data_IF_866031830089
#
_entry.id   IF_866031830089
#
_cell.length_a   1.000
_cell.length_b   1.000
_cell.length_c   1.000
_cell.angle_alpha   90.00
_cell.angle_beta   90.00
_cell.angle_gamma   90.00
#
_symmetry.space_group_name_H-M   'P 1'
#
loop_
_entity.id
_entity.type
_entity.pdbx_description
1 polymer ?
#
# COMPACT_ATOMS: atom_id res chain seq x y z
N UNK A 1 11.98 17.92 39.10
CA UNK A 1 12.52 19.10 38.59
C UNK A 1 13.47 18.75 37.35
N UNK A 2 14.29 18.29 37.10
CA UNK A 2 15.16 18.19 35.87
C UNK A 2 14.69 17.60 34.69
N UNK A 3 13.69 16.37 34.79
CA UNK A 3 13.29 15.35 33.80
C UNK A 3 12.40 16.17 32.68
N UNK A 4 11.68 17.47 33.15
CA UNK A 4 10.80 18.40 32.60
C UNK A 4 11.86 19.29 31.55
N UNK A 5 12.79 19.65 32.10
CA UNK A 5 14.11 20.18 31.09
C UNK A 5 14.34 19.65 29.99
N UNK A 6 14.59 18.41 30.21
CA UNK A 6 15.37 17.82 29.02
C UNK A 6 14.40 17.29 27.78
N UNK A 7 13.41 17.15 28.54
CA UNK A 7 12.08 16.63 27.71
C UNK A 7 12.29 17.53 26.60
N UNK A 8 11.87 19.08 27.13
CA UNK A 8 11.67 20.32 26.44
C UNK A 8 12.28 21.23 25.27
N UNK A 9 14.04 20.64 25.76
CA UNK A 9 14.97 20.83 25.10
C UNK A 9 15.15 19.55 23.95
N UNK A 10 14.46 18.26 23.81
CA UNK A 10 14.64 17.07 22.74
C UNK A 10 13.34 17.68 21.65
N UNK A 11 12.12 18.54 22.69
CA UNK A 11 10.84 18.66 21.52
C UNK A 11 11.34 19.82 20.79
N UNK A 12 12.29 20.97 21.56
CA UNK A 12 12.95 21.79 20.75
C UNK A 12 14.01 21.82 19.58
N UNK A 13 14.52 20.94 20.01
CA UNK A 13 15.69 20.21 19.09
C UNK A 13 14.89 19.79 17.45
N UNK A 14 14.25 18.83 18.03
CA UNK A 14 13.13 17.85 17.07
C UNK A 14 12.32 18.77 16.18
N UNK A 15 11.61 20.14 16.92
CA UNK A 15 10.93 21.37 16.16
C UNK A 15 12.00 21.75 15.04
N UNK A 16 13.09 22.12 15.50
CA UNK A 16 13.80 22.94 14.51
C UNK A 16 14.67 21.93 13.86
N UNK A 17 14.84 21.27 13.73
CA UNK A 17 15.49 20.25 13.05
C UNK A 17 14.25 20.27 11.65
N UNK A 18 12.97 19.57 12.30
CA UNK A 18 12.07 19.11 11.34
C UNK A 18 11.04 20.45 10.41
N UNK A 19 11.72 22.03 10.98
CA UNK A 19 11.08 22.84 10.05
C UNK A 19 12.62 23.47 9.27
N UNK A 20 14.34 22.82 9.74
CA UNK A 20 15.02 22.83 8.40
C UNK A 20 14.68 22.21 7.64
N UNK A 21 14.11 21.06 7.88
CA UNK A 21 13.72 20.04 6.66
C UNK A 21 12.59 20.54 5.63
N UNK A 22 11.68 20.49 6.72
CA UNK A 22 10.69 21.14 5.59
C UNK A 22 10.45 21.89 5.02
N UNK A 23 11.57 23.65 5.35
CA UNK A 23 12.55 24.46 4.62
C UNK A 23 13.16 24.16 3.36
N UNK A 24 13.58 23.10 3.94
CA UNK A 24 14.68 22.93 2.90
C UNK A 24 14.34 21.78 1.42
N UNK A 25 13.40 21.10 1.70
CA UNK A 25 12.50 20.56 1.17
C UNK A 25 11.59 21.60 0.20
N UNK A 26 11.15 22.66 0.68
CA UNK A 26 10.30 23.64 -0.15
C UNK A 26 11.50 23.93 -1.06
N UNK A 27 12.42 24.82 -0.57
CA UNK A 27 13.59 25.35 -1.74
C UNK A 27 13.78 24.08 -2.73
N UNK A 28 13.68 22.74 -2.52
CA UNK A 28 14.47 21.82 -3.50
C UNK A 28 13.26 21.72 -4.30
N UNK A 29 12.07 21.78 -3.85
CA UNK A 29 10.58 21.67 -4.80
C UNK A 29 10.43 22.64 -5.62
N UNK A 30 10.72 23.79 -5.55
CA UNK A 30 10.67 24.97 -5.73
C UNK A 30 12.01 25.46 -7.27
N UNK A 31 13.01 24.46 -6.99
CA UNK A 31 14.38 24.60 -8.23
C UNK A 31 13.86 23.59 -8.85
N UNK A 32 13.31 22.19 -8.74
CA UNK A 32 12.92 21.01 -9.37
C UNK A 32 12.09 21.37 -10.60
N UNK A 33 10.92 22.28 -9.90
CA UNK A 33 9.79 23.15 -10.19
C UNK A 33 10.25 24.21 -11.37
N UNK A 34 11.45 24.79 -11.41
CA UNK A 34 12.04 25.68 -12.25
C UNK A 34 12.72 24.76 -13.55
N UNK A 35 13.22 23.85 -13.12
CA UNK A 35 14.20 23.04 -14.43
C UNK A 35 13.28 22.08 -14.90
N UNK A 36 12.56 21.30 -14.43
CA UNK A 36 11.10 20.54 -15.18
C UNK A 36 10.63 21.81 -16.02
N UNK A 37 10.02 22.88 -15.87
CA UNK A 37 9.24 24.19 -16.85
C UNK A 37 10.22 23.93 -18.03
N UNK A 38 11.80 23.97 -17.78
CA UNK A 38 12.60 24.52 -18.58
C UNK A 38 12.88 22.78 -19.94
N UNK A 39 12.60 21.86 -19.57
CA UNK A 39 12.62 20.56 -20.09
C UNK A 39 11.65 20.05 -21.01
N UNK A 40 10.32 20.44 -20.37
CA UNK A 40 9.23 19.80 -21.27
C UNK A 40 9.18 20.62 -22.39
N UNK A 41 10.08 21.29 -23.27
CA UNK A 41 9.76 21.64 -24.65
C UNK A 41 10.90 20.93 -25.86
N UNK A 42 10.62 19.50 -25.11
CA UNK A 42 11.89 19.34 -26.08
C UNK A 42 11.48 17.11 -25.80
N UNK A 43 11.07 16.64 -26.87
CA UNK A 43 10.79 15.47 -27.27
C UNK A 43 9.70 14.48 -26.99
N UNK A 44 9.05 14.05 -28.10
CA UNK A 44 7.75 12.60 -27.93
C UNK A 44 8.45 12.48 -28.95
N UNK A 45 9.01 11.05 -29.19
CA UNK A 45 9.31 10.09 -29.96
C UNK A 45 8.68 9.16 -29.71
N UNK A 46 8.32 8.02 -30.62
CA UNK A 46 7.52 7.64 -30.41
C UNK A 46 7.80 6.08 -31.17
N UNK A 47 8.61 4.67 -30.75
CA UNK A 47 8.80 3.61 -31.51
C UNK A 47 7.85 2.38 -30.68
N UNK A 48 8.14 1.03 -31.48
CA UNK A 48 6.69 0.48 -30.72
C UNK A 48 7.30 -0.68 -30.29
N UNK A 49 5.69 -1.69 -30.39
CA UNK A 49 5.88 -2.80 -29.58
C UNK A 49 6.21 -4.14 -30.39
N UNK A 50 6.75 -5.33 -29.54
CA UNK A 50 6.63 -7.11 -29.32
C UNK A 50 7.71 -7.45 -28.51
N UNK A 51 7.79 -8.58 -28.18
CA UNK A 51 6.49 -9.26 -27.99
C UNK A 51 6.44 -10.19 -26.49
N UNK A 52 5.51 -10.28 -25.60
CA UNK A 52 5.26 -11.04 -24.86
C UNK A 52 6.40 -12.65 -24.92
N UNK A 53 6.66 -12.69 -23.36
CA UNK A 53 5.96 -14.19 -22.33
C UNK A 53 6.54 -14.06 -20.80
N UNK A 54 5.68 -14.40 -19.84
CA UNK A 54 5.61 -15.21 -18.93
C UNK A 54 4.92 -14.04 -17.17
N UNK A 55 4.39 -15.16 -16.67
CA UNK A 55 3.38 -14.22 -15.69
C UNK A 55 4.46 -13.68 -15.06
N UNK A 56 4.12 -12.29 -14.84
CA UNK A 56 5.63 -11.22 -13.44
C UNK A 56 4.96 -12.18 -12.42
N UNK A 57 6.09 -12.76 -11.78
CA UNK A 57 5.90 -13.22 -10.52
C UNK A 57 5.45 -11.70 -9.61
N UNK A 58 4.59 -11.93 -8.53
CA UNK A 58 3.64 -11.02 -7.44
C UNK A 58 5.11 -10.63 -6.58
N UNK A 59 5.74 -9.74 -7.22
CA UNK A 59 7.54 -9.13 -6.09
C UNK A 59 6.35 -8.36 -4.98
N UNK A 60 7.11 -8.23 -3.79
CA UNK A 60 6.85 -7.33 -2.97
C UNK A 60 7.69 -6.40 -3.18
N UNK A 61 7.16 -5.15 -3.22
CA UNK A 61 8.36 -3.96 -4.14
C UNK A 61 9.33 -3.69 -2.57
N UNK A 62 10.55 -4.16 -3.47
CA UNK A 62 11.43 -3.51 -2.84
C UNK A 62 11.50 -1.91 -2.34
N UNK A 63 12.07 -1.95 -1.13
CA UNK A 63 11.67 -0.14 -0.99
C UNK A 63 12.85 0.51 -2.02
N UNK A 64 12.50 0.80 -3.16
CA UNK A 64 12.93 1.62 -4.22
C UNK A 64 12.49 3.03 -3.87
N UNK A 65 13.43 3.88 -3.86
CA UNK A 65 13.16 5.58 -3.89
C UNK A 65 11.20 5.63 -5.03
N UNK A 66 10.52 5.45 -4.67
CA UNK A 66 9.89 5.57 -5.48
C UNK A 66 9.11 6.78 -5.89
N UNK A 67 8.90 7.39 -7.04
CA UNK A 67 8.53 8.72 -7.51
C UNK A 67 7.80 9.41 -6.44
N UNK A 68 7.30 10.72 -6.27
CA UNK A 68 6.39 11.24 -5.71
C UNK A 68 4.88 11.20 -6.67
N UNK A 69 5.34 11.03 -7.59
CA UNK A 69 4.07 10.94 -8.37
C UNK A 69 3.37 9.04 -8.58
N UNK A 70 4.06 8.02 -8.25
CA UNK A 70 3.92 7.16 -7.99
C UNK A 70 3.35 6.27 -6.40
N UNK A 71 3.97 7.21 -5.96
CA UNK A 71 3.39 7.33 -4.46
C UNK A 71 2.12 7.90 -3.87
N UNK A 72 1.55 8.93 -5.35
CA UNK A 72 0.18 9.20 -4.98
C UNK A 72 -0.53 8.57 -5.77
N UNK A 73 -0.45 7.95 -6.49
CA UNK A 73 -0.92 6.56 -7.93
C UNK A 73 -1.21 5.27 -6.13
N UNK A 74 -0.28 5.33 -5.43
CA UNK A 74 0.06 4.46 -4.70
C UNK A 74 -0.99 4.40 -3.77
N UNK A 75 -1.05 5.89 -3.14
CA UNK A 75 -2.23 5.99 -1.91
C UNK A 75 -3.69 6.13 -2.49
N UNK A 76 -4.26 6.49 -3.84
CA UNK A 76 -5.52 6.41 -4.21
C UNK A 76 -5.55 4.94 -4.15
N UNK A 77 -4.68 4.40 -4.22
CA UNK A 77 -4.78 2.70 -4.45
C UNK A 77 -5.22 1.89 -3.10
N UNK A 78 -4.67 2.50 -2.06
CA UNK A 78 -5.10 2.23 -0.68
C UNK A 78 -6.73 2.84 -0.57
N UNK A 79 -6.79 3.72 -0.52
CA UNK A 79 -8.14 4.39 -0.39
C UNK A 79 -9.27 3.65 -0.93
N UNK A 80 -9.03 3.61 -2.03
CA UNK A 80 -9.97 2.15 -2.87
C UNK A 80 -10.59 0.90 -1.98
N UNK A 81 -9.20 0.65 -1.59
CA UNK A 81 -8.93 -0.85 -1.26
C UNK A 81 -10.18 -1.17 0.49
N UNK A 82 -9.48 0.68 1.02
CA UNK A 82 -10.07 0.65 2.10
C UNK A 82 -11.55 0.95 2.41
N UNK A 83 -12.12 1.26 1.25
CA UNK A 83 -13.69 0.98 0.61
C UNK A 83 -14.40 0.11 0.71
N UNK A 84 -13.76 -0.79 -0.76
CA UNK A 84 -13.96 -2.16 -1.01
C UNK A 84 -14.40 -2.77 0.89
N UNK A 85 -12.88 -2.61 1.71
CA UNK A 85 -13.08 -3.40 3.06
C UNK A 85 -14.31 -3.01 3.89
N UNK A 86 -14.45 -1.83 3.63
CA UNK A 86 -15.43 -1.22 4.52
C UNK A 86 -16.93 -2.08 4.44
N UNK A 87 -17.04 -2.14 3.24
CA UNK A 87 -18.72 -2.17 2.83
C UNK A 87 -18.45 -3.89 2.85
N UNK A 88 -17.58 -4.84 3.16
CA UNK A 88 -17.38 -5.99 3.32
C UNK A 88 -17.89 -6.67 4.83
N UNK A 89 -17.89 -5.25 6.01
CA UNK A 89 -17.74 -6.20 7.11
C UNK A 89 -18.94 -6.27 7.93
N UNK A 90 -19.95 -6.51 7.14
CA UNK A 90 -21.31 -6.62 7.02
C UNK A 90 -22.04 -8.04 7.05
N UNK A 91 -21.06 -9.36 7.11
CA UNK A 91 -21.54 -10.54 7.27
C UNK A 91 -20.56 -11.49 7.17
N UNK A 92 -20.32 -12.96 7.57
CA UNK A 92 -19.33 -13.95 7.82
C UNK A 92 -18.83 -14.29 6.29
N UNK A 93 -17.62 -14.17 5.91
CA UNK A 93 -17.57 -14.58 4.58
C UNK A 93 -17.22 -16.52 4.45
N UNK A 94 -17.28 -16.70 3.05
CA UNK A 94 -17.01 -18.41 2.88
C UNK A 94 -15.70 -18.61 3.20
N UNK A 95 -15.02 -19.39 3.47
CA UNK A 95 -13.58 -19.82 3.91
C UNK A 95 -12.85 -19.96 2.90
N UNK A 96 -11.90 -18.86 2.55
CA UNK A 96 -10.78 -19.27 1.37
C UNK A 96 -10.56 -20.22 0.72
N UNK A 97 -9.98 -20.85 1.79
CA UNK A 97 -10.04 -22.79 1.04
C UNK A 97 -11.01 -23.62 0.14
N UNK A 98 -11.90 -22.90 0.37
CA UNK A 98 -13.22 -23.65 -0.12
C UNK A 98 -13.53 -23.29 -1.82
N UNK A 99 -12.88 -21.90 -1.77
CA UNK A 99 -12.57 -21.08 -3.06
C UNK A 99 -11.64 -21.15 -3.62
N UNK A 100 -10.20 -21.66 -3.13
CA UNK A 100 -8.83 -21.53 -3.66
C UNK A 100 -9.02 -21.93 -5.02
N UNK A 101 -9.59 -23.21 -5.43
CA UNK A 101 -9.28 -23.65 -6.77
C UNK A 101 -10.27 -23.07 -7.85
N UNK A 102 -11.26 -22.38 -7.62
CA UNK A 102 -12.44 -21.87 -8.40
C UNK A 102 -12.09 -20.30 -8.54
N UNK A 103 -11.17 -20.26 -9.55
CA UNK A 103 -10.86 -18.85 -9.87
C UNK A 103 -12.04 -18.31 -10.83
N UNK A 104 -12.57 -17.10 -10.62
CA UNK A 104 -13.28 -16.21 -12.19
C UNK A 104 -12.36 -15.95 -12.88
N UNK A 105 -12.78 -16.19 -14.24
CA UNK A 105 -12.39 -15.57 -15.01
C UNK A 105 -11.66 -13.55 -15.36
N UNK A 106 -10.59 -13.98 -14.52
CA UNK A 106 -10.08 -12.75 -14.25
C UNK A 106 -9.35 -12.02 -15.27
N UNK A 107 -9.50 -10.90 -15.77
CA UNK A 107 -8.07 -10.71 -16.73
C UNK A 107 -7.48 -10.41 -16.08
N UNK A 108 -5.78 -10.93 -16.33
CA UNK A 108 -4.72 -10.87 -16.04
C UNK A 108 -3.78 -9.57 -15.85
N UNK A 109 -4.02 -9.43 -17.28
CA UNK A 109 -3.27 -8.29 -18.13
C UNK A 109 -3.63 -6.74 -17.36
N UNK A 110 -5.11 -6.71 -17.64
CA UNK A 110 -5.96 -5.63 -16.49
C UNK A 110 -5.45 -5.17 -15.46
N UNK A 111 -5.89 -7.00 -14.59
CA UNK A 111 -5.20 -6.92 -12.94
C UNK A 111 -3.47 -6.32 -12.46
N UNK A 112 -2.82 -6.63 -13.83
CA UNK A 112 -1.40 -6.24 -14.04
C UNK A 112 -1.37 -4.48 -13.71
N UNK A 113 -2.13 -3.91 -15.01
CA UNK A 113 -1.34 -2.17 -15.07
C UNK A 113 -3.00 -1.76 -14.77
N UNK A 114 -3.78 -2.02 -14.12
CA UNK A 114 -4.82 -1.20 -13.43
C UNK A 114 -5.28 -1.77 -12.40
N UNK A 115 -4.32 -2.89 -11.49
CA UNK A 115 -4.91 -3.38 -10.92
C UNK A 115 -5.98 -2.88 -9.87
N UNK A 116 -5.78 -1.65 -9.10
CA UNK A 116 -7.61 -1.21 -8.28
C UNK A 116 -8.36 -0.93 -8.63
N UNK A 117 -7.99 -0.32 -10.36
CA UNK A 117 -9.58 0.40 -11.06
C UNK A 117 -10.24 -0.71 -11.52
N UNK A 118 -9.52 -2.10 -12.04
CA UNK A 118 -10.15 -3.14 -12.12
C UNK A 118 -10.65 -3.63 -10.86
N UNK A 119 -10.15 -3.88 -9.64
CA UNK A 119 -10.24 -4.43 -8.81
C UNK A 119 -12.05 -3.97 -8.24
N UNK A 120 -12.07 -2.36 -8.50
CA UNK A 120 -12.73 -2.05 -8.44
C UNK A 120 -14.03 -1.88 -9.03
N UNK A 121 -13.92 -1.83 -9.77
CA UNK A 121 -14.68 -1.94 -11.09
C UNK A 121 -15.29 -3.35 -11.17
N UNK A 122 -14.50 -4.69 -10.85
CA UNK A 122 -15.08 -5.87 -10.34
C UNK A 122 -16.31 -5.82 -9.54
N UNK A 123 -15.83 -5.65 -7.83
CA UNK A 123 -16.45 -5.33 -6.89
C UNK A 123 -17.56 -4.45 -7.62
N UNK A 124 -17.62 -3.53 -7.82
CA UNK A 124 -19.02 -2.78 -8.65
C UNK A 124 -19.97 -3.40 -9.51
N UNK A 125 -19.22 -4.15 -10.39
CA UNK A 125 -20.20 -5.52 -10.85
C UNK A 125 -20.44 -6.69 -10.43
N UNK A 126 -19.77 -7.25 -9.48
CA UNK A 126 -20.19 -8.42 -8.63
C UNK A 126 -20.31 -8.61 -7.29
N UNK A 127 -20.58 -7.03 -6.96
CA UNK A 127 -20.94 -6.84 -5.46
C UNK A 127 -20.14 -8.08 -4.33
N UNK A 128 -20.94 -8.41 -3.33
CA UNK A 128 -20.41 -9.56 -2.48
C UNK A 128 -19.47 -10.22 -3.40
N UNK A 129 -20.60 -10.94 -4.31
CA UNK A 129 -20.01 -12.29 -5.24
C UNK A 129 -18.28 -12.12 -5.60
N UNK A 130 -17.52 -10.81 -5.62
CA UNK A 130 -16.62 -10.83 -5.37
C UNK A 130 -15.85 -11.54 -4.81
N UNK A 131 -16.26 -11.57 -3.46
CA UNK A 131 -15.32 -12.04 -2.43
C UNK A 131 -15.52 -13.55 -2.60
N UNK A 132 -15.85 -14.07 -3.20
CA UNK A 132 -16.26 -15.81 -3.56
C UNK A 132 -14.90 -15.91 -4.50
N UNK A 133 -13.99 -14.62 -5.20
CA UNK A 133 -13.13 -15.24 -6.08
C UNK A 133 -11.82 -14.81 -5.03
N UNK A 134 -11.00 -16.53 -5.12
CA UNK A 134 -9.59 -16.15 -4.27
C UNK A 134 -8.59 -15.16 -5.01
N UNK A 135 -8.71 -14.73 -6.34
CA UNK A 135 -7.70 -14.21 -6.87
C UNK A 135 -8.27 -12.58 -6.49
N UNK A 136 -9.23 -12.24 -6.36
CA UNK A 136 -9.43 -11.14 -6.01
C UNK A 136 -9.30 -10.76 -4.41
N UNK A 137 -9.84 -11.83 -3.64
CA UNK A 137 -9.43 -11.54 -2.20
C UNK A 137 -8.06 -11.35 -1.71
N UNK A 138 -7.05 -12.38 -2.42
CA UNK A 138 -5.76 -12.47 -2.31
C UNK A 138 -5.30 -11.04 -2.42
N UNK A 139 -5.66 -10.37 -3.72
CA UNK A 139 -5.21 -9.11 -3.98
C UNK A 139 -5.39 -8.16 -3.11
N UNK A 140 -6.70 -8.14 -2.52
CA UNK A 140 -7.57 -7.41 -1.85
C UNK A 140 -6.83 -7.17 0.01
N UNK A 141 -6.40 -8.51 0.14
CA UNK A 141 -5.55 -8.58 1.65
C UNK A 141 -4.00 -7.86 1.34
N UNK A 142 -3.35 -8.14 0.02
CA UNK A 142 -2.56 -7.78 -0.16
C UNK A 142 -2.23 -6.37 -0.42
N UNK A 143 -3.22 -5.56 -0.68
CA UNK A 143 -3.10 -3.88 -0.68
C UNK A 143 -3.36 -3.69 0.78
N UNK A 144 -4.37 -4.56 1.14
CA UNK A 144 -5.06 -3.91 2.82
C UNK A 144 -3.93 -4.34 3.64
N UNK A 145 -2.55 -5.35 3.57
CA UNK A 145 -1.52 -4.80 4.18
C UNK A 145 -1.05 -4.20 3.93
N UNK A 146 -0.35 -3.41 2.72
CA UNK A 146 0.32 -2.29 2.54
C UNK A 146 -0.48 -0.44 3.18
N UNK A 147 -1.78 -0.78 3.03
CA UNK A 147 -2.52 0.36 3.98
C UNK A 147 -2.06 0.12 5.43
N UNK A 148 -2.00 -0.96 6.12
CA UNK A 148 -1.94 -0.99 7.33
C UNK A 148 -0.65 -0.88 7.28
N UNK A 149 0.26 -1.33 6.85
CA UNK A 149 1.84 -0.42 6.32
C UNK A 149 2.10 1.03 6.27
N UNK A 150 0.73 1.51 6.10
CA UNK A 150 0.99 3.17 5.66
C UNK A 150 -0.32 3.62 6.18
N UNK A 151 -0.30 4.07 7.25
CA UNK A 151 -1.71 4.46 8.12
C UNK A 151 -1.99 5.88 7.40
N UNK A 152 -3.17 6.04 7.29
CA UNK A 152 -3.82 7.26 6.75
C UNK A 152 -3.75 8.64 7.18
N UNK A 153 -2.85 8.58 8.13
CA UNK A 153 -2.05 9.99 8.89
C UNK A 153 -1.19 10.17 8.39
N UNK A 154 -0.09 8.53 7.96
CA UNK A 154 1.11 8.66 7.37
C UNK A 154 0.84 9.40 5.96
N UNK A 155 0.13 8.64 5.31
CA UNK A 155 -0.45 8.97 4.05
C UNK A 155 -0.89 10.40 3.80
N UNK A 156 -1.17 11.02 4.48
CA UNK A 156 -2.01 12.61 4.55
C UNK A 156 -0.59 13.49 4.72
N UNK A 157 0.11 12.76 5.42
CA UNK A 157 1.02 13.76 5.55
C UNK A 157 2.49 13.91 4.73
N UNK A 158 2.64 12.50 4.00
CA UNK A 158 3.11 12.60 2.51
C UNK A 158 2.49 13.27 1.66
N UNK A 159 1.56 13.46 1.40
CA UNK A 159 0.40 14.08 0.07
C UNK A 159 1.11 15.75 0.84
N UNK A 160 0.65 16.00 2.04
CA UNK A 160 0.85 17.73 2.40
C UNK A 160 2.31 18.10 2.44
N UNK A 161 3.27 16.94 2.14
CA UNK A 161 4.42 17.26 2.21
C UNK A 161 5.02 17.65 0.81
N UNK A 162 4.07 17.04 -0.30
CA UNK A 162 4.12 17.44 -2.08
C UNK A 162 3.68 18.65 -2.42
N UNK A 163 2.79 19.66 -0.81
CA UNK A 163 2.33 20.72 -1.31
C UNK A 163 3.31 21.88 -0.90
N UNK A 164 4.18 21.32 0.06
CA UNK A 164 5.15 22.29 1.07
C UNK A 164 5.59 23.58 0.27
N UNK A 165 5.89 23.35 -1.12
CA UNK A 165 5.94 24.71 -1.45
C UNK A 165 5.06 25.44 -1.83
N UNK A 166 3.93 25.19 -1.75
CA UNK A 166 2.89 26.04 -2.24
C UNK A 166 2.00 26.32 -0.71
N UNK A 167 2.26 25.77 0.59
CA UNK A 167 1.92 26.39 1.45
C UNK A 167 2.39 27.64 1.56
N UNK A 168 0.84 28.10 2.57
CA UNK A 168 1.62 29.85 3.84
C UNK A 168 2.84 29.38 4.74
N UNK A 169 3.61 30.55 5.03
CA UNK A 169 4.18 30.48 6.11
C UNK A 169 3.69 29.59 7.48
N UNK A 170 2.82 30.41 7.61
CA UNK A 170 2.37 29.22 8.79
C UNK A 170 1.53 28.60 8.76
N UNK A 171 1.38 27.86 7.42
CA UNK A 171 0.88 26.26 7.17
C UNK A 171 2.24 25.23 7.30
N UNK A 172 3.13 26.19 6.71
CA UNK A 172 4.75 25.21 7.10
C UNK A 172 5.06 25.10 8.59
N UNK A 173 5.13 26.16 9.50
CA UNK A 173 5.20 26.15 10.80
C UNK A 173 4.42 25.22 11.18
N UNK A 174 2.48 25.26 11.35
CA UNK A 174 1.86 24.23 11.53
C UNK A 174 2.07 22.62 11.35
N UNK A 175 2.68 22.67 10.06
CA UNK A 175 2.66 20.95 9.35
C UNK A 175 4.11 20.54 9.97
N UNK A 176 5.50 21.42 10.44
CA UNK A 176 6.57 21.49 10.77
C UNK A 176 6.29 20.77 12.46
N UNK A 177 5.25 21.53 12.94
CA UNK A 177 5.16 20.84 14.61
C UNK A 177 4.19 19.90 14.88
N UNK A 178 3.21 19.56 13.90
CA UNK A 178 2.82 18.11 13.48
C UNK A 178 3.75 16.88 13.15
N UNK A 179 4.25 17.11 12.20
CA UNK A 179 5.36 16.24 11.66
C UNK A 179 5.50 15.05 12.71
N UNK A 180 6.77 15.80 13.36
CA UNK A 180 7.51 14.68 14.50
C UNK A 180 6.65 13.93 15.34
N UNK A 181 4.88 14.26 15.41
CA UNK A 181 4.30 13.80 16.31
C UNK A 181 3.29 12.83 15.36
N UNK A 182 2.85 13.06 14.53
CA UNK A 182 2.59 12.23 13.48
C UNK A 182 3.54 10.98 13.03
N UNK A 183 4.59 11.38 12.69
CA UNK A 183 5.94 10.37 12.36
C UNK A 183 5.95 9.28 13.71
N UNK A 184 6.47 9.34 14.73
CA UNK A 184 6.78 9.43 15.90
C UNK A 184 5.57 8.02 16.54
N UNK A 185 3.72 8.43 16.38
CA UNK A 185 3.18 8.12 16.99
C UNK A 185 2.65 6.75 15.90
N UNK A 186 2.80 7.07 14.50
CA UNK A 186 2.49 5.83 13.28
C UNK A 186 4.21 4.83 13.41
N UNK A 187 5.34 5.88 13.77
CA UNK A 187 6.68 4.63 13.92
C UNK A 187 5.98 3.19 15.07
N UNK A 188 5.75 4.03 16.12
CA UNK A 188 5.21 2.82 17.56
C UNK A 188 3.97 2.20 16.83
N UNK A 189 2.66 2.63 15.88
CA UNK A 189 2.05 1.66 15.55
C UNK A 189 2.85 0.52 14.39
N UNK A 190 3.06 0.90 13.66
CA UNK A 190 3.79 0.31 12.76
C UNK A 190 4.51 -0.52 13.18
N UNK A 191 6.02 -0.55 14.30
CA UNK A 191 6.66 -1.54 14.88
C UNK A 191 5.63 -2.42 15.87
N UNK A 192 4.15 -1.80 16.58
CA UNK A 192 3.52 -3.29 17.02
C UNK A 192 2.72 -3.97 16.31
N UNK A 193 2.41 -3.20 14.68
CA UNK A 193 1.77 -4.55 13.45
C UNK A 193 2.56 -4.94 12.82
N UNK A 194 3.83 -5.10 12.66
CA UNK A 194 4.41 -5.16 11.97
C UNK A 194 4.92 -6.82 11.46
N UNK A 195 4.93 -7.91 12.78
CA UNK A 195 5.39 -8.98 12.85
C UNK A 195 3.68 -9.73 12.44
N UNK A 196 2.72 -9.00 12.67
CA UNK A 196 1.16 -9.51 12.49
C UNK A 196 1.11 -9.19 11.15
N UNK A 197 1.60 -7.98 10.32
CA UNK A 197 1.53 -7.76 8.84
C UNK A 197 2.67 -9.45 8.13
N UNK A 198 3.56 -9.00 8.49
CA UNK A 198 4.84 -10.25 8.46
C UNK A 198 4.06 -11.97 8.33
N UNK A 199 3.29 -12.09 9.19
CA UNK A 199 2.38 -13.53 9.24
C UNK A 199 1.67 -13.70 7.84
N UNK A 200 0.51 -12.12 7.85
CA UNK A 200 -0.65 -12.00 6.73
C UNK A 200 -0.05 -12.37 5.42
N UNK A 201 1.41 -11.15 5.52
CA UNK A 201 2.18 -11.29 3.83
C UNK A 201 2.47 -12.57 3.59
N UNK A 202 2.89 -13.89 4.89
CA UNK A 202 3.09 -14.57 4.22
C UNK A 202 2.20 -16.01 4.17
N UNK A 203 1.37 -15.64 4.90
CA UNK A 203 -0.25 -16.51 3.95
C UNK A 203 -0.90 -16.17 3.15
N UNK A 204 -0.82 -14.66 2.55
CA UNK A 204 -1.56 -14.38 0.81
C UNK A 204 -0.34 -14.96 -0.14
N UNK A 205 1.26 -14.98 0.15
CA UNK A 205 2.07 -15.85 -0.27
C UNK A 205 1.70 -17.76 -0.77
N UNK A 206 1.29 -17.92 0.41
CA UNK A 206 1.23 -19.18 0.21
C UNK A 206 -0.33 -19.61 -0.06
N UNK A 207 -1.04 -19.16 -0.13
CA UNK A 207 -2.59 -18.95 -1.01
C UNK A 207 -2.12 -18.25 -2.80
N UNK A 208 -1.35 -18.04 -2.83
CA UNK A 208 -0.80 -17.60 -4.31
C UNK A 208 -0.47 -18.69 -4.72
N UNK A 209 0.53 -19.33 -4.01
CA UNK A 209 1.28 -20.89 -4.86
C UNK A 209 -0.25 -21.84 -4.72
N UNK A 210 -0.62 -21.68 -3.59
CA UNK A 210 -1.49 -22.80 -3.91
C UNK A 210 -2.83 -22.89 -4.99
N UNK A 211 -3.58 -21.68 -5.20
CA UNK A 211 -3.54 -21.04 -6.39
C UNK A 211 -3.34 -21.36 -8.16
N UNK A 212 -2.06 -21.13 -8.08
CA UNK A 212 -0.95 -21.59 -9.73
C UNK A 212 -1.15 -22.83 -9.11
N UNK A 213 -0.93 -24.00 -8.00
CA UNK A 213 -0.95 -25.06 -8.29
C UNK A 213 -2.28 -25.85 -8.44
N UNK A 214 -3.67 -24.99 -8.91
CA UNK A 214 -5.07 -26.08 -8.59
C UNK A 214 -4.70 -26.55 -10.25
N UNK A 215 -4.02 -25.78 -11.41
CA UNK A 215 -3.90 -26.22 -12.48
C UNK A 215 -3.27 -27.20 -12.89
N UNK A 216 -3.24 -28.40 -12.59
CA UNK A 216 -2.99 -29.82 -12.50
C UNK A 216 -2.78 -30.75 -11.59
N UNK A 217 -2.96 -30.52 -9.92
CA UNK A 217 -2.80 -31.37 -8.87
C UNK A 217 -4.17 -31.50 -8.76
N UNK A 218 -4.17 -32.55 -7.38
CA UNK A 218 -5.29 -32.68 -6.95
C UNK A 218 -5.62 -31.98 -6.00
N UNK A 219 -6.81 -31.74 -6.65
CA UNK A 219 -7.63 -30.23 -6.00
C UNK A 219 -8.09 -30.41 -4.87
N UNK A 220 -8.30 -31.51 -3.87
CA UNK A 220 -8.87 -32.01 -2.75
C UNK A 220 -7.53 -31.70 -1.82
N UNK A 221 -6.46 -32.46 -1.92
CA UNK A 221 -5.10 -31.96 -1.33
C UNK A 221 -4.53 -30.53 -1.43
N UNK A 222 -4.95 -29.91 -1.95
CA UNK A 222 -4.77 -28.36 -2.05
C UNK A 222 -5.64 -27.63 -1.24
N UNK A 223 -6.56 -27.86 -1.41
CA UNK A 223 -8.11 -27.73 -0.26
C UNK A 223 -7.58 -27.78 1.13
N UNK A 224 -6.84 -29.28 1.14
CA UNK A 224 -6.54 -29.66 3.36
C UNK A 224 -4.98 -29.24 3.25
N UNK A 225 -4.27 -29.11 2.47
CA UNK A 225 -3.11 -27.88 2.58
C UNK A 225 -3.24 -26.36 2.92
N UNK A 226 -4.34 -25.84 2.51
CA UNK A 226 -5.04 -24.26 3.01
C UNK A 226 -5.26 -24.68 3.99
N UNK A 227 -6.18 -25.38 4.42
CA UNK A 227 -6.43 -25.78 5.76
C UNK A 227 -5.43 -26.04 6.80
N UNK A 228 -4.30 -26.79 6.75
CA UNK A 228 -3.64 -26.73 7.59
C UNK A 228 -2.77 -25.04 7.71
N UNK A 229 -2.35 -24.72 6.41
CA UNK A 229 -1.03 -23.60 6.28
C UNK A 229 -2.44 -22.22 7.06
N UNK A 230 -3.73 -22.61 6.87
CA UNK A 230 -4.78 -21.20 7.77
C UNK A 230 -3.95 -21.41 8.89
N UNK A 231 -4.06 -22.73 9.64
CA UNK A 231 -4.77 -23.00 10.94
C UNK A 231 -3.13 -23.01 11.83
N UNK A 232 -2.12 -23.02 11.28
CA UNK A 232 -0.87 -22.74 11.87
C UNK A 232 -0.52 -21.47 12.04
N UNK A 233 -1.22 -20.32 10.91
CA UNK A 233 -1.57 -18.75 11.29
C UNK A 233 -1.68 -18.54 12.73
N UNK A 234 -3.00 -19.17 13.44
CA UNK A 234 -3.93 -19.13 14.34
C UNK A 234 -2.89 -19.24 15.52
N UNK A 235 -2.32 -20.71 15.35
CA UNK A 235 -1.21 -20.86 16.76
C UNK A 235 -0.07 -20.35 17.25
N UNK A 236 0.10 -19.09 15.97
CA UNK A 236 1.62 -18.54 16.61
C UNK A 236 1.05 -17.10 17.54
N UNK A 237 -0.02 -16.73 18.05
CA UNK A 237 -0.49 -15.83 19.15
C UNK A 237 0.07 -16.29 20.49
#
# INVERSE_FOLDING_TARGET
MFAAGKILLLFGVLFLASYFLVNSISHSTDELKENNRATISKNAEIQPVTPVPSAKRFEFPRMQIISIHELHQQIHYLEIAEEIERDLNSNTPISMCEVICKPSPMDNDELSENKMQYLSSFFKAQGRLAFEDPVFRNTLESVGILGRMYPKSLRKLILEMNEIGQMSEMKKISFSARLPFIFVSELKYMVEIFPKLKQRINQAKSYSKLMQSCEGENVSAIVQECYESASQSYRSK
#
